data_IF_006306467329
#
_entry.id   IF_006306467329
#
_cell.length_a   1.000
_cell.length_b   1.000
_cell.length_c   1.000
_cell.angle_alpha   90.00
_cell.angle_beta   90.00
_cell.angle_gamma   90.00
#
_symmetry.space_group_name_H-M   'P 1'
#
loop_
_entity.id
_entity.type
_entity.pdbx_description
1 polymer ?
#
# COMPACT_ATOMS: atom_id res chain seq x y z
N UNK A 1 -13.64 8.32 40.55
CA UNK A 1 -12.37 8.79 40.65
C UNK A 1 -11.76 8.65 39.56
N UNK A 2 -10.79 10.22 38.92
CA UNK A 2 -10.04 9.48 37.68
C UNK A 2 -8.65 8.97 38.53
N UNK A 3 -8.70 7.84 37.84
CA UNK A 3 -7.42 6.84 37.97
C UNK A 3 -6.22 7.10 36.95
N UNK A 4 -5.24 7.49 37.42
CA UNK A 4 -4.07 7.00 36.19
C UNK A 4 -3.19 5.79 36.41
N UNK A 5 -2.94 5.53 35.00
CA UNK A 5 -1.89 3.96 35.28
C UNK A 5 -0.95 4.44 34.19
N UNK A 6 0.28 3.92 34.51
CA UNK A 6 1.94 4.12 33.91
C UNK A 6 1.43 3.38 33.12
N UNK A 7 1.99 3.74 31.71
CA UNK A 7 2.29 2.95 30.52
C UNK A 7 3.66 3.60 29.58
N UNK A 8 4.48 2.73 29.58
CA UNK A 8 6.05 2.85 28.69
C UNK A 8 5.93 2.99 27.25
N UNK A 9 6.08 3.72 26.41
CA UNK A 9 5.77 4.04 25.24
C UNK A 9 6.43 2.51 24.23
N UNK A 10 6.52 2.14 23.87
CA UNK A 10 6.83 1.25 22.78
C UNK A 10 7.20 1.76 21.33
N UNK A 11 8.04 0.75 20.71
CA UNK A 11 8.26 0.97 19.17
C UNK A 11 6.88 1.10 17.82
N UNK A 12 6.42 2.15 17.63
CA UNK A 12 5.06 1.97 16.83
C UNK A 12 4.10 2.44 17.67
N UNK A 13 4.09 2.74 18.97
CA UNK A 13 2.63 3.49 19.50
C UNK A 13 2.99 5.43 19.15
N UNK A 14 1.60 5.51 19.46
CA UNK A 14 1.41 6.88 18.81
C UNK A 14 0.17 7.07 20.43
N UNK A 15 -0.20 8.54 20.62
CA UNK A 15 -1.07 8.72 21.41
C UNK A 15 -2.23 8.17 21.40
N UNK A 16 -2.55 8.02 19.60
CA UNK A 16 -3.92 8.17 19.58
C UNK A 16 -4.19 6.74 19.52
N UNK A 17 -3.21 5.40 19.13
CA UNK A 17 -3.47 3.58 19.22
C UNK A 17 -3.33 3.95 21.18
N UNK A 18 -2.20 4.65 21.82
CA UNK A 18 -2.50 4.45 23.33
C UNK A 18 -3.97 4.66 24.02
N UNK A 19 -4.52 6.03 23.22
CA UNK A 19 -5.85 6.33 23.72
C UNK A 19 -6.86 5.30 23.34
N UNK A 20 -7.15 4.60 22.31
CA UNK A 20 -8.17 3.82 21.57
C UNK A 20 -8.04 2.68 23.31
N UNK A 21 -6.42 1.74 23.02
CA UNK A 21 -6.26 1.15 23.50
C UNK A 21 -6.75 1.03 25.41
N UNK A 22 -6.71 2.42 26.03
CA UNK A 22 -6.87 2.51 27.33
C UNK A 22 -8.89 3.16 27.70
N UNK A 23 -9.39 3.24 26.16
CA UNK A 23 -10.56 4.03 26.08
C UNK A 23 -10.67 5.51 26.95
N UNK A 24 -9.59 5.80 26.65
CA UNK A 24 -9.70 7.60 26.94
C UNK A 24 -8.96 8.23 25.40
N UNK A 25 -8.75 9.29 25.73
CA UNK A 25 -8.61 10.72 24.99
C UNK A 25 -7.26 10.79 24.60
N UNK A 26 -6.71 10.92 23.53
CA UNK A 26 -5.52 11.89 23.31
C UNK A 26 -5.09 13.27 24.42
N UNK A 27 -6.28 13.79 24.06
CA UNK A 27 -6.10 15.29 24.49
C UNK A 27 -6.39 14.90 26.15
N UNK A 28 -6.81 13.96 26.89
CA UNK A 28 -6.69 13.55 28.35
C UNK A 28 -4.99 13.29 28.73
N UNK A 29 -4.79 12.07 27.89
CA UNK A 29 -3.63 11.38 28.33
C UNK A 29 -2.48 12.98 28.01
N UNK A 30 -2.67 14.25 27.01
CA UNK A 30 -1.74 15.41 26.73
C UNK A 30 -1.74 16.07 28.27
N UNK A 31 -3.12 16.21 28.97
CA UNK A 31 -3.70 16.96 29.81
C UNK A 31 -2.92 16.37 31.02
N UNK A 32 -2.94 15.03 31.13
CA UNK A 32 -1.59 14.28 32.36
C UNK A 32 -0.27 14.36 32.06
N UNK A 33 -0.02 14.84 31.16
CA UNK A 33 1.51 14.49 30.47
C UNK A 33 1.98 15.92 30.30
N UNK A 34 2.07 17.28 30.89
CA UNK A 34 2.46 18.36 30.55
C UNK A 34 3.59 18.22 30.08
N UNK A 35 4.67 17.38 29.90
CA UNK A 35 6.26 17.40 29.45
C UNK A 35 5.91 16.97 27.69
N UNK A 36 5.00 16.46 27.17
CA UNK A 36 4.60 16.20 26.14
C UNK A 36 3.88 17.77 25.20
N UNK A 37 4.49 17.97 24.54
CA UNK A 37 4.10 19.84 23.83
C UNK A 37 3.38 19.41 22.26
N UNK A 38 3.57 17.90 21.64
CA UNK A 38 2.89 17.85 20.79
C UNK A 38 2.50 16.21 20.65
N UNK A 39 1.14 15.78 20.02
CA UNK A 39 0.56 14.52 20.27
C UNK A 39 1.59 13.65 19.45
N UNK A 40 2.26 13.80 18.33
CA UNK A 40 3.51 13.39 17.67
C UNK A 40 4.52 12.71 17.94
N UNK A 41 5.12 13.46 19.14
CA UNK A 41 6.06 13.61 19.58
C UNK A 41 6.28 12.81 21.03
N UNK A 42 5.94 11.28 21.07
CA UNK A 42 6.53 10.66 22.13
C UNK A 42 7.29 10.02 21.56
N UNK A 43 8.47 9.44 22.97
CA UNK A 43 9.72 8.89 22.45
C UNK A 43 9.71 7.41 22.80
N UNK A 44 10.14 5.86 22.48
CA UNK A 44 10.16 4.96 22.68
C UNK A 44 10.84 4.56 24.17
N UNK A 45 10.42 4.40 24.86
CA UNK A 45 11.29 3.64 26.61
C UNK A 45 10.23 5.00 27.57
N UNK A 46 9.93 6.46 26.80
CA UNK A 46 8.77 7.42 27.44
C UNK A 46 8.03 6.47 28.47
N UNK A 47 7.85 7.11 29.97
CA UNK A 47 6.46 6.84 30.87
C UNK A 47 5.60 7.74 30.80
N UNK A 48 4.27 7.08 30.50
CA UNK A 48 3.40 8.26 30.03
C UNK A 48 2.61 7.86 30.98
N UNK A 49 1.55 8.72 31.51
CA UNK A 49 0.48 8.71 32.58
C UNK A 49 -0.87 8.83 31.44
N UNK A 50 -1.77 7.35 31.89
CA UNK A 50 -3.11 7.21 31.10
C UNK A 50 -4.14 7.87 31.89
N UNK A 51 -5.03 9.03 31.78
CA UNK A 51 -5.81 8.69 32.91
C UNK A 51 -7.30 7.56 32.24
N UNK A 52 -7.98 6.74 33.30
CA UNK A 52 -8.49 5.71 32.98
C UNK A 52 -10.14 6.28 33.99
N UNK A 53 -10.89 5.79 33.16
CA UNK A 53 -12.38 6.57 34.41
C UNK A 53 -12.62 4.94 34.61
N UNK A 54 -13.22 4.81 36.30
CA UNK A 54 -12.46 3.87 36.80
C UNK A 54 -13.82 2.88 36.91
N UNK A 55 -14.07 1.94 36.34
CA UNK A 55 -14.55 0.57 35.85
C UNK A 55 -13.44 -0.15 36.11
N UNK A 56 -12.88 -0.90 36.59
CA UNK A 56 -11.81 -1.89 36.47
C UNK A 56 -11.56 -2.42 35.54
N UNK A 57 -10.42 -2.26 35.13
CA UNK A 57 -9.60 -2.90 33.97
C UNK A 57 -9.15 -3.92 34.87
N UNK A 58 -8.94 -5.46 34.83
CA UNK A 58 -8.59 -6.33 34.13
C UNK A 58 -7.42 -5.62 33.64
N UNK A 59 -6.15 -5.98 34.14
CA UNK A 59 -4.58 -5.34 33.09
C UNK A 59 -4.95 -5.75 31.97
N UNK A 60 -5.07 -4.72 30.99
CA UNK A 60 -5.17 -5.39 28.82
C UNK A 60 -4.52 -5.56 29.02
N UNK A 61 -5.03 -7.29 28.39
CA UNK A 61 -3.98 -8.25 28.23
C UNK A 61 -2.72 -7.53 27.55
N UNK A 62 -1.69 -7.06 27.62
CA UNK A 62 -0.96 -6.71 26.35
C UNK A 62 -1.14 -7.58 24.95
N UNK A 63 -1.77 -7.20 24.08
CA UNK A 63 -1.41 -7.48 22.90
C UNK A 63 0.19 -7.28 23.02
N UNK A 64 1.42 -8.58 22.08
CA UNK A 64 2.29 -8.79 21.98
C UNK A 64 2.92 -7.40 21.31
N UNK A 65 4.08 -7.03 21.43
CA UNK A 65 4.85 -5.51 21.52
C UNK A 65 5.17 -5.51 19.82
N UNK A 66 4.58 -4.93 19.16
CA UNK A 66 4.24 -4.49 17.91
C UNK A 66 5.69 -4.79 17.50
N UNK A 67 5.94 -5.62 16.75
CA UNK A 67 7.45 -5.87 16.01
C UNK A 67 7.68 -4.58 15.77
N UNK A 68 9.40 -4.44 16.51
CA UNK A 68 10.11 -2.94 16.38
C UNK A 68 9.65 -2.23 14.95
N UNK A 69 9.24 -1.14 15.34
CA UNK A 69 9.45 -0.48 14.13
C UNK A 69 10.25 -0.96 12.81
N UNK A 70 9.82 -1.29 11.99
CA UNK A 70 10.87 -1.50 10.77
C UNK A 70 12.01 -0.12 10.43
N UNK A 71 12.87 -0.63 10.55
CA UNK A 71 14.07 1.15 10.17
C UNK A 71 13.13 1.55 9.10
N UNK A 72 13.40 3.18 9.17
CA UNK A 72 12.81 3.80 8.05
C UNK A 72 13.33 3.42 7.05
N UNK A 73 12.29 3.44 6.09
CA UNK A 73 12.47 2.63 4.55
C UNK A 73 13.79 3.32 4.05
N UNK A 74 14.66 2.74 3.71
CA UNK A 74 15.74 3.65 3.01
C UNK A 74 14.99 4.29 1.80
N UNK A 75 15.31 6.17 1.81
CA UNK A 75 15.16 6.69 0.75
C UNK A 75 15.02 5.53 -0.68
N UNK A 76 13.32 5.80 -1.35
CA UNK A 76 13.39 5.15 -2.15
C UNK A 76 14.61 5.05 -3.01
N UNK A 77 15.56 3.58 -3.43
CA UNK A 77 16.27 4.35 -3.86
C UNK A 77 16.42 4.72 -5.19
N UNK A 78 17.16 5.80 -5.42
CA UNK A 78 16.90 6.72 -6.93
C UNK A 78 16.90 5.63 -7.52
N UNK A 79 15.41 5.46 -8.46
CA UNK A 79 15.76 4.13 -9.35
C UNK A 79 16.79 4.22 -10.13
N UNK A 80 17.44 3.10 -9.59
CA UNK A 80 18.83 2.49 -10.59
C UNK A 80 17.90 1.59 -11.41
N UNK A 81 17.88 2.07 -12.71
CA UNK A 81 17.74 1.05 -13.86
C UNK A 81 18.78 0.05 -13.68
N UNK A 82 18.00 -0.72 -13.37
CA UNK A 82 18.79 -2.12 -12.66
C UNK A 82 18.75 -2.42 -13.94
N UNK A 83 20.07 -3.23 -14.53
CA UNK A 83 20.39 -3.00 -16.08
C UNK A 83 19.89 -4.84 -16.33
N UNK A 84 18.95 -4.59 -17.69
CA UNK A 84 18.34 -5.37 -17.45
C UNK A 84 16.74 -5.57 -17.14
N UNK A 85 16.04 -4.67 -16.57
CA UNK A 85 14.53 -4.53 -16.08
C UNK A 85 14.63 -3.05 -17.14
N UNK A 86 13.12 -3.35 -17.61
CA UNK A 86 12.29 -2.02 -18.34
C UNK A 86 11.47 -1.66 -16.99
N UNK A 87 11.17 -0.15 -17.26
CA UNK A 87 10.39 0.66 -16.88
C UNK A 87 9.27 1.42 -17.39
N UNK A 88 8.10 1.26 -17.28
CA UNK A 88 7.89 2.53 -18.33
C UNK A 88 6.06 2.86 -17.37
N UNK A 89 5.30 3.79 -18.24
CA UNK A 89 4.52 4.42 -17.31
C UNK A 89 2.88 4.08 -17.63
N UNK A 90 2.17 3.80 -16.86
CA UNK A 90 0.55 3.49 -16.95
C UNK A 90 -0.09 4.68 -17.27
N UNK A 91 -0.65 5.23 -18.17
CA UNK A 91 -1.43 6.33 -18.52
C UNK A 91 -2.91 6.09 -17.97
N UNK A 92 -3.27 7.48 -17.19
CA UNK A 92 -4.96 7.10 -17.30
C UNK A 92 -5.62 7.75 -18.33
N UNK A 93 -6.28 6.23 -18.50
CA UNK A 93 -7.45 6.22 -19.29
C UNK A 93 -8.68 6.79 -19.14
N UNK A 94 -8.93 6.87 -17.65
CA UNK A 94 -10.13 7.21 -17.11
C UNK A 94 -10.00 8.45 -16.11
N UNK A 95 -11.33 9.54 -16.73
CA UNK A 95 -10.71 11.18 -15.84
C UNK A 95 -10.63 10.93 -14.33
N UNK A 96 -11.39 9.64 -13.87
CA UNK A 96 -11.19 9.44 -12.29
C UNK A 96 -9.80 9.00 -11.72
N UNK A 97 -9.23 8.79 -12.53
CA UNK A 97 -8.23 8.29 -11.89
C UNK A 97 -6.47 9.80 -12.76
N UNK A 98 -6.55 10.29 -11.48
CA UNK A 98 -5.94 11.52 -11.43
C UNK A 98 -4.66 11.59 -12.12
N UNK A 99 -3.78 9.76 -11.39
CA UNK A 99 -2.63 9.87 -11.83
C UNK A 99 -1.96 8.86 -12.43
N UNK A 100 -1.08 8.24 -12.90
CA UNK A 100 -0.29 7.14 -13.33
C UNK A 100 0.19 5.83 -12.61
N UNK A 101 0.46 5.26 -13.16
CA UNK A 101 1.12 3.88 -12.57
C UNK A 101 2.36 3.79 -13.30
N UNK A 102 2.78 2.97 -12.44
CA UNK A 102 4.35 2.07 -13.30
C UNK A 102 4.33 1.04 -13.49
N UNK A 103 5.20 0.42 -14.43
CA UNK A 103 5.86 -0.76 -14.64
C UNK A 103 6.95 -0.76 -14.44
N UNK A 104 7.65 -2.27 -13.78
CA UNK A 104 9.32 -2.50 -14.16
C UNK A 104 8.87 -4.47 -14.17
N UNK A 105 9.10 -4.24 -15.28
CA UNK A 105 9.44 -5.54 -15.84
C UNK A 105 11.02 -6.01 -16.21
N UNK A 106 10.86 -7.72 -15.42
CA UNK A 106 12.41 -8.13 -16.50
C UNK A 106 12.00 -8.86 -17.33
N UNK A 107 12.84 -8.69 -18.51
CA UNK A 107 12.41 -9.48 -19.81
C UNK A 107 12.98 -10.91 -19.92
N UNK A 108 14.02 -10.71 -18.87
CA UNK A 108 14.35 -12.49 -19.25
C UNK A 108 13.58 -13.53 -19.46
N UNK A 109 13.95 -14.42 -19.53
CA UNK A 109 12.86 -15.66 -19.42
C UNK A 109 11.80 -16.23 -18.34
N UNK A 110 11.87 -15.99 -17.15
CA UNK A 110 11.44 -15.41 -16.24
C UNK A 110 10.48 -14.79 -15.50
N UNK A 111 10.87 -13.22 -16.47
CA UNK A 111 10.45 -12.14 -15.64
C UNK A 111 9.59 -11.96 -15.34
N UNK A 112 9.72 -11.34 -13.86
CA UNK A 112 8.81 -11.37 -12.85
C UNK A 112 8.32 -9.26 -13.69
N UNK A 113 6.79 -9.48 -13.69
CA UNK A 113 6.03 -7.92 -13.56
C UNK A 113 5.83 -7.55 -12.37
N UNK A 114 6.40 -6.10 -11.82
CA UNK A 114 5.92 -5.49 -10.78
C UNK A 114 4.65 -4.42 -11.55
N UNK A 115 3.86 -4.14 -11.00
CA UNK A 115 2.99 -2.84 -11.10
C UNK A 115 2.77 -2.11 -9.50
N UNK A 116 2.98 -1.17 -10.11
CA UNK A 116 2.75 -0.41 -8.92
C UNK A 116 1.79 1.30 -9.23
N UNK A 117 0.88 1.21 -8.40
CA UNK A 117 -0.18 3.39 -8.75
C UNK A 117 0.18 3.81 -7.79
N UNK A 118 -0.44 4.93 -8.27
CA UNK A 118 0.06 5.97 -6.86
C UNK A 118 -1.83 6.25 -7.39
N UNK A 119 -2.18 7.14 -6.04
CA UNK A 119 -3.05 7.68 -6.06
C UNK A 119 -4.97 7.39 -6.78
N UNK A 120 -4.79 5.99 -6.36
CA UNK A 120 -5.49 5.42 -7.20
C UNK A 120 -6.97 5.51 -6.30
N UNK A 121 -8.27 6.22 -6.88
CA UNK A 121 -9.52 5.99 -6.10
C UNK A 121 -9.64 4.72 -5.56
N UNK A 122 -10.63 4.41 -4.47
CA UNK A 122 -11.11 2.71 -4.34
C UNK A 122 -11.33 2.51 -4.93
N UNK A 123 -12.29 1.15 -5.42
CA UNK A 123 -12.07 0.53 -6.53
C UNK A 123 -13.63 -0.13 -6.38
N UNK A 124 -14.40 0.56 -5.52
CA UNK A 124 -15.99 0.87 -5.00
C UNK A 124 -16.44 2.14 -5.76
N UNK A 125 -15.48 3.01 -6.01
CA UNK A 125 -16.04 4.54 -7.08
C UNK A 125 -16.27 3.79 -8.74
N UNK A 126 -16.11 2.54 -9.14
CA UNK A 126 -16.20 2.37 -10.44
C UNK A 126 -17.60 1.09 -10.48
N UNK A 127 -17.88 0.76 -9.50
CA UNK A 127 -19.08 -0.23 -9.15
C UNK A 127 -18.65 -0.97 -7.52
N UNK A 128 -19.85 -1.45 -7.31
CA UNK A 128 -20.42 -1.67 -5.52
C UNK A 128 -19.75 -2.53 -4.96
N UNK A 129 -19.32 -3.46 -6.20
CA UNK A 129 -18.95 -4.96 -6.25
C UNK A 129 -17.19 -4.79 -6.22
N UNK A 130 -16.54 -3.84 -7.08
CA UNK A 130 -15.62 -4.13 -7.14
C UNK A 130 -14.55 -3.59 -5.35
N UNK A 131 -13.72 -4.50 -5.48
CA UNK A 131 -12.79 -4.26 -4.26
C UNK A 131 -11.48 -4.41 -4.39
N UNK A 132 -11.08 -4.76 -5.88
CA UNK A 132 -9.45 -4.86 -5.97
C UNK A 132 -8.96 -4.21 -6.99
N UNK A 133 -8.07 -3.77 -7.43
CA UNK A 133 -7.64 -3.04 -8.99
C UNK A 133 -6.29 -5.35 -9.32
N UNK A 134 -6.65 -4.69 -10.89
CA UNK A 134 -6.21 -6.35 -11.41
C UNK A 134 -5.43 -5.29 -12.40
N UNK A 135 -4.06 -5.82 -13.17
CA UNK A 135 -3.18 -5.41 -13.88
C UNK A 135 -3.31 -6.58 -14.68
N UNK A 136 -3.98 -6.17 -15.77
CA UNK A 136 -4.09 -7.49 -17.32
C UNK A 136 -3.08 -7.31 -18.17
N UNK A 137 -2.62 -8.27 -18.79
CA UNK A 137 -1.41 -9.02 -19.18
C UNK A 137 -1.66 -9.49 -20.43
N UNK A 138 -1.82 -8.52 -21.51
CA UNK A 138 -2.62 -8.67 -23.09
C UNK A 138 -1.36 -8.91 -23.59
N UNK A 139 -2.13 -10.07 -24.75
CA UNK A 139 -1.58 -10.50 -26.01
C UNK A 139 -2.32 -9.06 -27.10
N UNK A 140 -1.54 -8.78 -28.25
CA UNK A 140 -1.54 -7.98 -29.54
C UNK A 140 -2.83 -7.42 -29.72
N UNK A 141 -3.53 -9.21 -29.82
CA UNK A 141 -4.86 -9.53 -30.16
C UNK A 141 -6.19 -8.92 -29.34
N UNK A 142 -5.59 -7.94 -27.83
CA UNK A 142 -6.32 -7.72 -26.70
C UNK A 142 -6.66 -8.72 -25.94
N UNK A 143 -5.97 -10.30 -26.16
CA UNK A 143 -6.81 -11.32 -25.58
C UNK A 143 -6.00 -11.28 -23.67
N UNK A 144 -6.54 -11.53 -23.32
CA UNK A 144 -5.54 -11.48 -21.70
C UNK A 144 -5.03 -12.63 -20.95
N UNK A 145 -3.76 -12.83 -21.05
CA UNK A 145 -2.97 -13.72 -21.06
C UNK A 145 -2.60 -14.18 -19.75
N UNK A 146 -2.05 -12.62 -18.79
CA UNK A 146 -2.03 -13.22 -17.97
C UNK A 146 -2.30 -12.04 -16.48
N UNK A 147 -2.61 -12.30 -15.85
CA UNK A 147 -3.26 -10.56 -14.61
C UNK A 147 -2.76 -10.52 -13.08
N UNK A 148 -2.07 -9.82 -12.72
CA UNK A 148 -1.96 -9.55 -11.35
C UNK A 148 -2.55 -8.85 -10.34
N UNK A 149 -3.26 -9.14 -9.33
CA UNK A 149 -4.04 -8.76 -8.57
C UNK A 149 -3.37 -7.91 -7.46
N UNK A 150 -3.68 -6.58 -7.72
CA UNK A 150 -2.93 -5.17 -6.78
C UNK A 150 -3.22 -5.34 -5.27
N UNK A 151 -2.33 -5.61 -4.17
CA UNK A 151 -2.76 -4.98 -3.28
C UNK A 151 -2.72 -3.66 -2.49
N UNK A 152 -3.75 -3.12 -1.70
CA UNK A 152 -3.59 -1.74 -1.29
C UNK A 152 -2.25 -1.97 -0.59
N UNK A 153 -1.31 -0.57 -0.43
CA UNK A 153 -0.27 -1.00 0.06
C UNK A 153 -0.43 0.26 1.37
N UNK A 154 0.61 0.35 2.14
CA UNK A 154 0.52 0.94 3.59
C UNK A 154 0.18 2.60 2.81
N UNK A 155 0.62 2.61 1.74
CA UNK A 155 0.03 4.87 1.53
C UNK A 155 -1.02 4.26 0.69
N UNK A 156 -2.06 5.39 1.40
CA UNK A 156 -3.45 5.29 1.03
C UNK A 156 -3.39 5.70 -0.99
N UNK A 157 -4.27 4.86 -1.41
CA UNK A 157 -4.59 4.99 -2.61
C UNK A 157 -2.90 4.09 -3.80
N UNK A 158 -2.03 3.67 -2.79
CA UNK A 158 -0.85 3.33 -3.45
C UNK A 158 -1.49 1.69 -3.72
N UNK A 159 -1.19 0.94 -5.01
CA UNK A 159 -1.67 -0.21 -4.79
C UNK A 159 -0.16 -1.25 -5.79
N UNK A 160 0.27 -1.97 -5.35
CA UNK A 160 0.99 -2.96 -5.73
C UNK A 160 1.31 -4.25 -5.30
N UNK A 161 1.78 -4.90 -6.63
CA UNK A 161 1.81 -6.14 -6.16
C UNK A 161 2.52 -6.55 -7.54
N UNK A 162 3.53 -7.86 -7.63
CA UNK A 162 4.05 -8.25 -8.86
C UNK A 162 3.68 -10.08 -8.88
N UNK A 163 3.92 -10.66 -10.41
CA UNK A 163 4.47 -12.20 -10.66
C UNK A 163 5.05 -12.47 -11.33
N UNK A 164 5.61 -13.49 -11.23
CA UNK A 164 6.55 -14.16 -12.04
C UNK A 164 5.85 -14.73 -13.52
N UNK A 165 6.05 -13.90 -14.40
CA UNK A 165 5.19 -14.49 -15.82
C UNK A 165 6.37 -15.08 -16.61
N UNK A 166 6.43 -16.23 -16.55
CA UNK A 166 6.97 -16.86 -17.45
C UNK A 166 8.15 -17.06 -18.98
N UNK A 167 7.13 -15.89 -19.50
CA UNK A 167 7.14 -15.62 -20.92
C UNK A 167 6.29 -14.00 -21.22
N UNK A 168 6.91 -12.73 -21.92
CA UNK A 168 6.31 -11.78 -22.23
C UNK A 168 6.62 -11.58 -23.48
N UNK A 169 6.81 -12.80 -24.48
CA UNK A 169 7.39 -12.63 -25.80
C UNK A 169 6.06 -12.33 -26.67
N UNK A 170 5.35 -12.23 -26.27
CA UNK A 170 3.90 -12.21 -27.30
C UNK A 170 2.90 -11.26 -26.28
N UNK A 171 3.16 -10.45 -25.79
CA UNK A 171 2.30 -9.39 -24.79
C UNK A 171 3.02 -8.06 -25.34
N UNK A 172 1.89 -7.33 -25.48
CA UNK A 172 1.60 -5.59 -26.21
C UNK A 172 1.67 -4.93 -25.05
N UNK A 173 0.21 -5.33 -24.00
CA UNK A 173 -0.48 -4.18 -23.46
C UNK A 173 -0.22 -4.93 -22.12
N UNK A 174 -0.35 -3.58 -20.85
CA UNK A 174 -1.12 -4.01 -19.92
C UNK A 174 -1.91 -3.08 -19.60
N UNK A 175 -3.41 -3.60 -19.25
CA UNK A 175 -4.27 -2.58 -18.38
C UNK A 175 -4.92 -2.68 -16.82
N UNK A 176 -5.33 -1.75 -16.25
CA UNK A 176 -5.53 -1.88 -15.02
C UNK A 176 -6.68 -1.82 -15.21
N UNK A 177 -7.95 -2.85 -14.39
CA UNK A 177 -9.38 -2.50 -14.15
C UNK A 177 -9.54 -2.66 -12.37
N UNK A 178 -10.49 -1.64 -11.82
CA UNK A 178 -11.23 -1.98 -10.66
C UNK A 178 -11.74 -3.63 -10.90
N UNK A 179 -11.91 -4.42 -10.49
CA UNK A 179 -12.29 -6.00 -10.17
C UNK A 179 -12.92 -6.76 -8.66
N UNK A 180 -13.70 -7.51 -9.26
CA UNK A 180 -14.01 -8.35 -7.76
C UNK A 180 -12.80 -9.51 -7.18
N UNK A 181 -12.82 -9.83 -6.13
CA UNK A 181 -11.44 -10.74 -5.92
C UNK A 181 -12.02 -12.06 -6.43
N UNK A 182 -11.49 -13.17 -6.77
CA UNK A 182 -12.02 -13.95 -7.45
C UNK A 182 -12.88 -14.39 -8.58
N UNK A 183 -12.23 -13.24 -9.54
CA UNK A 183 -12.43 -12.96 -10.72
C UNK A 183 -12.33 -14.27 -11.89
N UNK A 184 -12.32 -14.05 -12.83
CA UNK A 184 -12.04 -15.41 -13.77
C UNK A 184 -11.19 -15.17 -14.82
N UNK A 185 -10.71 -15.66 -16.16
CA UNK A 185 -9.27 -14.72 -17.28
C UNK A 185 -10.12 -13.14 -18.17
N UNK A 186 -11.23 -12.44 -17.61
CA UNK A 186 -11.65 -11.43 -18.07
C UNK A 186 -12.04 -10.34 -17.33
N UNK A 187 -11.14 -9.32 -18.05
CA UNK A 187 -11.97 -8.24 -17.09
C UNK A 187 -13.13 -8.21 -17.07
N UNK A 188 -13.73 -7.07 -16.07
CA UNK A 188 -15.16 -6.97 -15.37
C UNK A 188 -15.35 -5.45 -15.71
N UNK A 189 -14.65 -4.73 -15.17
CA UNK A 189 -14.33 -3.39 -14.88
C UNK A 189 -13.71 -2.49 -15.97
N UNK A 190 -14.09 -1.37 -16.27
CA UNK A 190 -13.76 -0.39 -16.67
C UNK A 190 -11.90 -0.20 -17.53
N UNK A 191 -11.08 -0.06 -17.87
CA UNK A 191 -9.58 0.66 -18.25
C UNK A 191 -9.74 1.34 -17.80
N UNK A 192 -8.69 1.82 -16.19
CA UNK A 192 -8.77 3.11 -15.95
C UNK A 192 -6.89 3.41 -15.77
N UNK A 193 -6.09 2.54 -16.15
CA UNK A 193 -4.65 2.81 -16.34
C UNK A 193 -4.45 2.05 -18.01
N UNK A 194 -3.50 2.38 -18.78
CA UNK A 194 -2.89 1.81 -19.88
C UNK A 194 -1.23 1.71 -20.07
N UNK A 195 -0.44 0.95 -20.36
CA UNK A 195 1.24 0.88 -20.78
C UNK A 195 1.06 -0.11 -21.65
N UNK A 196 2.43 0.13 -22.71
CA UNK A 196 2.54 -0.66 -23.81
C UNK A 196 4.00 -1.58 -23.49
N UNK A 197 4.15 -2.63 -23.72
CA UNK A 197 5.40 -3.24 -23.37
C UNK A 197 6.62 -2.75 -24.36
N UNK A 198 6.08 -2.67 -25.70
CA UNK A 198 7.02 -2.57 -26.64
C UNK A 198 7.73 -0.82 -26.37
N UNK A 199 7.45 -0.32 -25.60
CA UNK A 199 8.19 0.88 -24.66
C UNK A 199 9.65 0.45 -24.47
N UNK A 200 9.45 -0.47 -23.90
CA UNK A 200 10.83 -1.56 -23.28
C UNK A 200 11.90 -1.65 -24.55
N UNK A 201 11.34 -2.53 -25.95
CA UNK A 201 12.59 -2.58 -26.58
C UNK A 201 12.65 -1.70 -27.31
N UNK A 202 12.38 -0.63 -27.36
CA UNK A 202 13.20 0.63 -27.90
C UNK A 202 14.33 1.15 -26.76
N UNK A 203 14.37 0.94 -25.49
CA UNK A 203 15.85 1.20 -24.62
C UNK A 203 16.62 0.71 -24.82
N UNK A 204 16.58 -0.85 -24.84
CA UNK A 204 17.34 -1.84 -25.41
C UNK A 204 18.36 -1.65 -26.03
N UNK A 205 18.24 -0.87 -27.48
CA UNK A 205 18.60 -0.80 -28.99
C UNK A 205 19.92 0.67 -28.38
N UNK A 206 19.95 1.27 -27.53
CA UNK A 206 21.29 2.18 -27.76
C UNK A 206 22.89 1.32 -26.65
#
# INVERSE_FOLDING_TARGET
MMQFTEYRVQAGDTLTTIAQRFGTTVQAIMAANPSITSPDVIMVGQVIRIPVMGMHPSPPTMPPPAPPAAPPAPAPPAVAVVPGWCCFVLNPVEKRVPNPGVVLSHPAETGHVFVATMGMPDPSKFGSDFNIYTAWILMRDGTPRNFIDLAPAQLPGFWVNHKEIPSLAMTDKIRVTPERRGHGMSPMGPYVLEGRFAQCAAEFKG
#
